data_IF_977633687277
#
_entry.id   IF_977633687277
#
_cell.length_a   1.000
_cell.length_b   1.000
_cell.length_c   1.000
_cell.angle_alpha   90.00
_cell.angle_beta   90.00
_cell.angle_gamma   90.00
#
_symmetry.space_group_name_H-M   'P 1'
#
loop_
_entity.id
_entity.type
_entity.pdbx_description
1 polymer ?
#
# COMPACT_ATOMS: atom_id res chain seq x y z
N UNK A 1 -22.74 -40.56 -16.74
CA UNK A 1 -22.04 -41.38 -16.72
C UNK A 1 -20.66 -41.26 -17.39
N UNK A 2 -19.40 -40.96 -17.01
CA UNK A 2 -18.07 -40.33 -17.69
C UNK A 2 -17.90 -41.18 -18.95
N UNK A 3 -17.23 -40.11 -19.72
CA UNK A 3 -15.74 -40.28 -19.96
C UNK A 3 -15.30 -38.22 -20.26
N UNK A 4 -14.25 -38.02 -19.86
CA UNK A 4 -13.28 -36.66 -20.20
C UNK A 4 -12.32 -37.34 -20.46
N UNK A 5 -11.92 -37.34 -21.78
CA UNK A 5 -9.97 -37.63 -21.74
C UNK A 5 -9.37 -36.63 -21.31
N UNK A 6 -8.34 -36.92 -21.40
CA UNK A 6 -7.11 -36.49 -20.73
C UNK A 6 -6.24 -36.85 -21.66
N UNK A 7 -5.95 -35.06 -22.59
CA UNK A 7 -4.71 -35.06 -23.15
C UNK A 7 -3.60 -34.63 -22.65
N UNK A 8 -2.28 -35.52 -22.94
CA UNK A 8 -1.38 -35.62 -22.20
C UNK A 8 -0.67 -34.31 -22.54
N UNK A 9 0.19 -33.62 -21.45
CA UNK A 9 1.42 -32.77 -21.31
C UNK A 9 2.73 -32.76 -22.37
N UNK A 10 2.68 -32.96 -23.41
CA UNK A 10 4.15 -32.75 -24.03
C UNK A 10 4.74 -31.46 -23.84
N UNK A 11 6.07 -31.32 -22.98
CA UNK A 11 7.34 -30.10 -22.68
C UNK A 11 7.83 -29.98 -23.86
N UNK A 12 6.91 -28.27 -24.04
CA UNK A 12 7.67 -27.28 -24.36
C UNK A 12 7.76 -25.79 -23.57
N UNK A 13 8.61 -25.79 -23.23
CA UNK A 13 8.85 -24.71 -22.46
C UNK A 13 7.93 -23.04 -23.04
N UNK A 14 7.38 -22.58 -21.90
CA UNK A 14 6.78 -21.45 -22.03
C UNK A 14 7.68 -20.22 -21.89
N UNK A 15 7.76 -19.69 -23.18
CA UNK A 15 8.77 -18.33 -23.37
C UNK A 15 7.53 -17.70 -23.30
N UNK A 16 7.37 -16.43 -22.03
CA UNK A 16 6.77 -15.36 -22.48
C UNK A 16 7.70 -14.12 -23.08
N UNK A 17 8.01 -13.24 -23.51
CA UNK A 17 8.37 -12.15 -24.16
C UNK A 17 7.94 -10.83 -23.70
N UNK A 18 8.30 -10.26 -22.99
CA UNK A 18 8.26 -9.02 -22.47
C UNK A 18 9.43 -7.54 -22.69
N UNK A 19 9.49 -7.07 -23.53
CA UNK A 19 10.91 -6.73 -23.93
C UNK A 19 11.20 -5.35 -22.83
N UNK A 20 12.24 -6.00 -21.83
CA UNK A 20 13.52 -5.13 -21.56
C UNK A 20 14.19 -6.10 -20.17
N UNK A 21 15.33 -6.56 -20.88
CA UNK A 21 16.46 -7.26 -19.74
C UNK A 21 15.95 -8.15 -19.14
N UNK A 22 16.03 -8.84 -19.82
CA UNK A 22 15.84 -10.97 -19.25
C UNK A 22 17.29 -11.25 -18.30
N UNK A 23 16.38 -10.83 -17.00
CA UNK A 23 17.21 -11.82 -15.99
C UNK A 23 17.10 -13.30 -16.45
N UNK A 24 17.43 -13.91 -16.69
CA UNK A 24 17.12 -15.72 -16.27
C UNK A 24 17.03 -15.76 -14.93
N UNK A 25 16.42 -15.88 -14.19
CA UNK A 25 16.66 -16.32 -12.70
C UNK A 25 16.07 -17.67 -13.12
N UNK A 26 16.57 -18.87 -13.22
CA UNK A 26 16.07 -20.30 -13.29
C UNK A 26 15.28 -20.58 -11.73
N UNK A 27 14.22 -20.33 -11.43
CA UNK A 27 13.44 -20.24 -10.77
C UNK A 27 13.18 -22.21 -10.40
N UNK A 28 13.72 -22.93 -9.47
CA UNK A 28 12.84 -24.59 -9.95
C UNK A 28 11.87 -24.59 -9.86
N UNK A 29 11.10 -25.57 -10.75
CA UNK A 29 9.52 -25.60 -10.73
C UNK A 29 8.87 -25.55 -9.43
N UNK A 30 9.64 -26.40 -8.18
CA UNK A 30 9.21 -26.49 -7.25
C UNK A 30 8.74 -25.20 -6.39
N UNK A 31 9.66 -23.99 -6.36
CA UNK A 31 9.49 -22.53 -5.95
C UNK A 31 8.29 -21.45 -6.47
N UNK A 32 8.46 -22.24 -7.89
CA UNK A 32 7.67 -21.07 -8.69
C UNK A 32 6.20 -21.71 -8.41
N UNK A 33 5.45 -22.86 -8.28
CA UNK A 33 5.05 -23.46 -7.49
C UNK A 33 4.02 -23.15 -6.12
N UNK A 34 5.04 -23.08 -5.08
CA UNK A 34 5.06 -21.96 -3.80
C UNK A 34 4.77 -20.85 -4.08
N UNK A 35 5.36 -19.97 -5.09
CA UNK A 35 4.96 -18.79 -5.11
C UNK A 35 4.09 -17.90 -5.97
N UNK A 36 2.93 -19.41 -6.90
CA UNK A 36 2.11 -18.86 -7.24
C UNK A 36 0.64 -19.21 -6.32
N UNK A 37 1.21 -20.54 -5.61
CA UNK A 37 0.17 -20.91 -4.37
C UNK A 37 0.27 -20.13 -3.42
N UNK A 38 1.15 -18.86 -3.21
CA UNK A 38 0.97 -18.11 -1.88
C UNK A 38 0.56 -16.71 -2.57
N UNK A 39 0.74 -16.68 -3.95
CA UNK A 39 -0.13 -15.36 -4.34
C UNK A 39 -1.43 -15.96 -4.72
N UNK A 40 -1.84 -17.11 -5.22
CA UNK A 40 -3.54 -17.32 -4.92
C UNK A 40 -4.02 -17.37 -3.72
N UNK A 41 -3.30 -18.04 -2.63
CA UNK A 41 -3.75 -17.78 -1.47
C UNK A 41 -4.20 -16.25 -0.87
N UNK A 42 -3.15 -15.59 -1.17
CA UNK A 42 -3.15 -13.64 -0.94
C UNK A 42 -4.46 -13.68 -2.20
N UNK A 43 -4.02 -13.90 -3.43
CA UNK A 43 -5.49 -13.23 -4.07
C UNK A 43 -6.67 -13.54 -3.59
N UNK A 44 -7.02 -14.92 -2.91
CA UNK A 44 -8.55 -15.65 -2.59
C UNK A 44 -8.96 -15.15 -1.38
N UNK A 45 -7.59 -14.93 -0.20
CA UNK A 45 -7.94 -14.05 1.12
C UNK A 45 -8.41 -12.46 0.82
N UNK A 46 -7.81 -12.09 -0.06
CA UNK A 46 -8.45 -10.59 -0.55
C UNK A 46 -9.61 -10.60 -1.06
N UNK A 47 -10.00 -12.23 -1.87
CA UNK A 47 -11.31 -12.01 -2.71
C UNK A 47 -12.15 -12.15 -1.64
N UNK A 48 -12.14 -13.19 -0.01
CA UNK A 48 -12.85 -13.56 0.78
C UNK A 48 -12.84 -11.91 1.51
N UNK A 49 -12.17 -10.99 1.43
CA UNK A 49 -12.23 -9.89 2.24
C UNK A 49 -13.24 -8.59 1.47
N UNK A 50 -13.01 -8.85 0.07
CA UNK A 50 -14.15 -7.97 -0.60
C UNK A 50 -15.39 -8.49 -0.33
N UNK A 51 -15.20 -9.54 -0.72
CA UNK A 51 -16.89 -10.20 -0.77
C UNK A 51 -17.18 -10.05 0.80
N UNK A 52 -16.56 -10.07 1.70
CA UNK A 52 -17.00 -9.70 3.27
C UNK A 52 -17.66 -8.48 3.26
N UNK A 53 -16.82 -7.49 2.99
CA UNK A 53 -16.76 -6.54 2.73
C UNK A 53 -17.93 -5.96 2.27
N UNK A 54 -18.34 -6.54 0.85
CA UNK A 54 -19.64 -6.05 0.06
C UNK A 54 -20.84 -6.09 0.82
N UNK A 55 -21.04 -7.46 1.87
CA UNK A 55 -22.08 -7.88 3.01
C UNK A 55 -22.29 -6.83 3.66
N UNK A 56 -20.76 -6.35 4.92
CA UNK A 56 -20.89 -5.42 5.34
C UNK A 56 -21.08 -4.09 5.25
N UNK A 57 -21.69 -3.57 3.91
CA UNK A 57 -22.37 -2.36 3.80
C UNK A 57 -23.75 -2.51 4.31
N UNK A 58 -24.02 -3.30 4.74
CA UNK A 58 -25.80 -2.92 5.30
C UNK A 58 -26.45 -3.27 6.47
N UNK A 59 -25.16 -3.54 7.68
CA UNK A 59 -26.28 -3.08 9.06
C UNK A 59 -24.29 -2.85 10.18
N UNK A 60 -25.00 -2.35 10.89
CA UNK A 60 -24.18 -1.47 12.34
C UNK A 60 -23.14 -2.94 12.45
N UNK A 61 -24.09 -3.58 12.88
CA UNK A 61 -23.27 -5.08 13.59
C UNK A 61 -22.18 -5.75 12.48
N UNK A 62 -22.16 -5.75 11.25
CA UNK A 62 -21.41 -6.46 10.36
C UNK A 62 -20.15 -5.68 10.36
N UNK A 63 -20.28 -3.96 10.37
CA UNK A 63 -19.74 -3.07 10.03
C UNK A 63 -18.66 -3.43 11.55
N UNK A 64 -19.27 -3.96 12.96
CA UNK A 64 -18.33 -3.93 13.84
C UNK A 64 -17.34 -5.48 13.76
N UNK A 65 -17.85 -6.11 13.20
CA UNK A 65 -17.49 -7.40 13.08
C UNK A 65 -16.39 -7.33 11.40
N UNK A 66 -16.48 -6.90 10.88
CA UNK A 66 -15.52 -6.60 9.49
C UNK A 66 -13.98 -5.62 10.27
N UNK A 67 -14.77 -4.80 11.09
CA UNK A 67 -13.65 -3.94 11.96
C UNK A 67 -12.99 -5.11 12.58
N UNK A 68 -13.47 -5.97 13.37
CA UNK A 68 -12.84 -6.86 14.78
C UNK A 68 -12.05 -7.71 14.05
N UNK A 69 -11.91 -8.63 12.56
CA UNK A 69 -11.42 -9.09 11.76
C UNK A 69 -10.46 -8.22 11.36
N UNK A 70 -10.76 -7.16 10.75
CA UNK A 70 -9.56 -6.04 10.46
C UNK A 70 -8.64 -5.88 10.93
N UNK A 71 -9.07 -5.10 12.40
CA UNK A 71 -8.15 -5.51 13.61
C UNK A 71 -7.36 -6.51 14.15
N UNK A 72 -8.05 -7.80 13.96
CA UNK A 72 -7.30 -9.16 14.07
C UNK A 72 -6.00 -9.16 13.34
N UNK A 73 -6.46 -8.95 11.87
CA UNK A 73 -5.60 -8.96 10.64
C UNK A 73 -4.11 -7.71 10.88
N UNK A 74 -4.56 -6.84 11.38
CA UNK A 74 -3.60 -5.82 11.69
C UNK A 74 -2.72 -5.97 13.10
N UNK A 75 -3.11 -6.30 14.18
CA UNK A 75 -2.47 -6.81 15.22
C UNK A 75 -1.29 -7.51 14.63
N UNK A 76 -1.74 -8.64 14.01
CA UNK A 76 -0.78 -9.32 13.36
C UNK A 76 0.56 -9.10 12.68
N UNK A 77 -0.08 -7.96 11.18
CA UNK A 77 0.83 -7.12 10.39
C UNK A 77 1.59 -6.12 11.23
N UNK A 78 1.36 -5.62 12.29
CA UNK A 78 1.71 -4.41 13.02
C UNK A 78 3.15 -5.42 13.73
N UNK A 79 2.85 -6.72 14.39
CA UNK A 79 3.58 -7.39 15.77
C UNK A 79 4.72 -7.11 14.41
N UNK A 80 4.69 -7.61 13.15
CA UNK A 80 5.43 -8.09 12.31
C UNK A 80 6.40 -6.86 11.84
N UNK A 81 6.09 -5.88 11.49
CA UNK A 81 6.09 -4.84 11.24
C UNK A 81 6.83 -3.85 12.08
N UNK A 82 8.37 -3.85 12.29
CA UNK A 82 9.46 -3.49 13.10
C UNK A 82 9.53 -2.07 12.58
N UNK A 83 9.73 -1.26 13.56
CA UNK A 83 9.81 0.52 13.27
C UNK A 83 11.00 0.59 12.46
N UNK A 84 10.92 1.00 11.12
CA UNK A 84 12.09 1.21 10.67
C UNK A 84 12.95 2.32 11.02
N UNK A 85 13.94 2.30 11.53
CA UNK A 85 14.69 3.63 11.75
C UNK A 85 15.26 4.41 10.99
N UNK A 86 15.01 5.88 11.09
CA UNK A 86 15.41 6.99 10.00
C UNK A 86 16.55 7.71 10.83
N UNK A 87 17.69 8.28 10.48
CA UNK A 87 18.55 8.85 11.10
C UNK A 87 19.07 10.39 10.78
N UNK A 88 17.98 10.82 9.66
CA UNK A 88 17.91 12.53 9.25
C UNK A 88 16.48 12.55 8.81
N UNK A 89 16.18 13.76 8.97
CA UNK A 89 14.64 14.30 8.23
C UNK A 89 14.90 13.92 6.69
N UNK A 90 15.90 13.59 5.67
CA UNK A 90 15.56 13.84 4.55
C UNK A 90 15.77 12.33 3.94
N UNK A 91 16.18 11.36 5.62
CA UNK A 91 15.86 9.77 4.75
C UNK A 91 14.72 9.49 5.11
N UNK A 92 13.84 10.00 6.19
CA UNK A 92 12.42 9.70 6.55
C UNK A 92 11.57 10.21 5.51
N UNK A 93 11.52 11.63 4.83
CA UNK A 93 11.10 12.13 3.56
C UNK A 93 11.08 10.94 2.72
N UNK A 94 12.22 10.67 2.02
CA UNK A 94 12.70 9.64 0.86
C UNK A 94 11.45 8.50 1.03
N UNK A 95 11.50 7.86 2.50
CA UNK A 95 10.75 6.76 2.67
C UNK A 95 9.10 7.44 3.07
N UNK A 96 9.16 7.93 3.49
CA UNK A 96 7.04 8.36 3.51
C UNK A 96 6.93 8.91 1.70
N UNK A 97 7.35 9.86 1.09
CA UNK A 97 7.14 10.21 -0.42
C UNK A 97 6.16 8.92 -1.02
N UNK A 98 6.69 8.17 -1.25
CA UNK A 98 6.22 6.96 -1.76
C UNK A 98 4.80 6.44 -1.39
N UNK A 99 4.85 6.43 -0.06
CA UNK A 99 3.53 6.17 0.23
C UNK A 99 2.08 7.52 -0.02
N UNK A 100 2.64 8.89 0.02
CA UNK A 100 2.02 10.04 -0.41
C UNK A 100 1.53 10.01 -1.44
N UNK A 101 2.25 9.75 -2.82
CA UNK A 101 2.31 9.20 -3.62
C UNK A 101 1.22 8.61 -4.33
N UNK A 102 0.94 7.38 -3.95
CA UNK A 102 0.02 6.20 -3.93
C UNK A 102 -0.91 6.61 -3.61
N UNK A 103 -1.13 7.40 -2.25
CA UNK A 103 -2.58 7.91 -1.93
C UNK A 103 -2.87 9.18 -2.10
N UNK A 104 -2.24 10.33 -2.91
CA UNK A 104 -3.01 11.04 -3.98
C UNK A 104 -3.15 10.16 -5.10
N UNK A 105 -2.78 9.64 -5.92
CA UNK A 105 -3.05 9.37 -7.07
C UNK A 105 -4.38 8.32 -6.46
N UNK A 106 -4.59 7.49 -5.89
CA UNK A 106 -5.60 6.58 -5.67
C UNK A 106 -6.58 7.48 -4.81
N UNK A 107 -6.38 8.59 -4.37
CA UNK A 107 -7.42 9.38 -4.34
C UNK A 107 -8.08 10.21 -5.82
N UNK A 108 -7.16 10.62 -6.23
CA UNK A 108 -7.66 11.17 -7.61
C UNK A 108 -8.10 10.60 -8.40
N UNK A 109 -7.86 9.15 -8.47
CA UNK A 109 -8.62 8.42 -9.81
C UNK A 109 -9.71 7.37 -9.05
N UNK A 110 -10.06 7.36 -7.97
CA UNK A 110 -11.05 6.64 -7.03
C UNK A 110 -11.63 7.17 -6.08
N UNK A 111 -11.29 8.39 -5.64
CA UNK A 111 -12.13 9.07 -4.48
C UNK A 111 -13.13 9.67 -5.07
N UNK A 112 -14.08 10.36 -4.38
CA UNK A 112 -15.21 11.24 -4.59
C UNK A 112 -15.47 12.10 -5.09
N UNK A 113 -14.46 12.71 -5.83
CA UNK A 113 -14.03 13.68 -7.15
C UNK A 113 -13.42 13.34 -8.04
N UNK A 114 -13.72 11.75 -8.35
CA UNK A 114 -12.71 11.30 -9.67
C UNK A 114 -13.36 11.61 -10.71
N UNK A 115 -13.28 11.83 -12.22
CA UNK A 115 -13.79 11.71 -12.77
C UNK A 115 -14.76 10.63 -13.31
N UNK A 116 -14.20 9.09 -13.08
CA UNK A 116 -15.32 8.03 -13.21
C UNK A 116 -16.48 8.41 -12.18
N UNK A 117 -16.20 8.76 -10.78
CA UNK A 117 -17.09 9.75 -9.53
C UNK A 117 -18.36 10.27 -10.73
N UNK A 118 -17.92 11.54 -11.04
CA UNK A 118 -18.45 12.81 -11.94
C UNK A 118 -19.04 11.97 -13.06
N UNK A 119 -18.62 11.53 -13.87
CA UNK A 119 -19.13 11.00 -14.91
C UNK A 119 -20.17 9.28 -15.09
N UNK A 120 -20.33 9.00 -13.66
CA UNK A 120 -21.06 8.10 -13.71
C UNK A 120 -21.63 7.64 -11.85
N UNK A 121 -22.82 8.69 -12.06
CA UNK A 121 -22.95 9.03 -10.14
C UNK A 121 -23.91 7.61 -10.09
N UNK A 122 -24.09 6.89 -10.89
CA UNK A 122 -24.83 5.71 -10.40
C UNK A 122 -23.82 4.69 -10.34
N UNK A 123 -22.90 4.53 -10.92
CA UNK A 123 -21.62 3.24 -10.69
C UNK A 123 -21.18 2.75 -9.50
N UNK A 124 -20.60 1.55 -9.63
CA UNK A 124 -20.07 0.70 -7.99
C UNK A 124 -18.92 1.71 -8.26
N UNK A 125 -18.59 2.99 -8.55
CA UNK A 125 -17.31 3.35 -8.06
C UNK A 125 -16.99 3.95 -6.57
N UNK A 126 -18.33 4.02 -5.83
CA UNK A 126 -18.36 3.61 -4.44
C UNK A 126 -17.25 2.48 -3.85
N UNK A 127 -17.77 1.77 -4.81
CA UNK A 127 -17.27 0.41 -4.32
C UNK A 127 -15.53 -0.26 -4.51
N UNK A 128 -15.56 0.77 -5.41
CA UNK A 128 -13.75 0.58 -5.53
C UNK A 128 -13.01 1.42 -4.76
N UNK A 129 -13.83 2.86 -4.33
CA UNK A 129 -13.23 3.54 -3.75
C UNK A 129 -12.84 3.36 -1.75
N UNK A 130 -14.13 2.60 -1.77
CA UNK A 130 -14.21 1.55 -0.57
C UNK A 130 -12.86 0.62 -0.24
N UNK A 131 -12.64 -0.44 -1.24
CA UNK A 131 -11.97 -1.23 -1.61
C UNK A 131 -10.37 -0.43 -1.54
N UNK A 132 -10.11 0.10 -2.00
CA UNK A 132 -8.99 1.10 -2.66
C UNK A 132 -8.37 2.16 -1.17
N UNK A 133 -9.41 2.35 -0.27
CA UNK A 133 -9.43 3.29 1.03
C UNK A 133 -8.05 2.15 2.50
N UNK A 134 -9.21 0.80 1.71
CA UNK A 134 -8.79 -0.61 2.94
C UNK A 134 -7.37 -0.99 2.76
N UNK A 135 -7.15 -1.21 1.14
CA UNK A 135 -5.88 -1.65 0.51
C UNK A 135 -4.91 -0.85 0.53
N UNK A 136 -4.89 0.32 0.36
CA UNK A 136 -3.89 1.50 0.03
C UNK A 136 -3.97 2.37 1.17
N UNK A 137 -4.79 3.51 1.17
CA UNK A 137 -4.82 4.61 1.98
C UNK A 137 -4.13 4.39 3.51
N UNK A 138 -5.31 3.54 3.91
CA UNK A 138 -5.09 2.93 5.38
C UNK A 138 -4.06 2.50 5.74
N UNK A 139 -3.67 1.34 4.78
CA UNK A 139 -2.13 0.69 5.60
C UNK A 139 -0.55 1.69 5.04
N UNK A 140 -0.68 2.32 4.23
CA UNK A 140 0.09 3.60 3.92
C UNK A 140 0.12 4.36 5.25
N UNK A 141 -0.83 5.13 5.57
CA UNK A 141 -1.10 5.89 6.50
C UNK A 141 0.20 5.43 7.69
N UNK A 142 -0.35 4.20 7.92
CA UNK A 142 -0.01 3.26 9.23
C UNK A 142 1.34 3.30 9.05
N UNK A 143 2.27 3.07 7.72
CA UNK A 143 3.55 2.56 8.02
C UNK A 143 4.08 3.86 7.83
N UNK A 144 3.17 5.34 7.69
CA UNK A 144 4.02 6.93 7.94
C UNK A 144 3.86 6.84 9.30
N UNK A 145 2.87 6.62 9.75
CA UNK A 145 2.94 6.41 11.31
C UNK A 145 3.61 6.13 12.34
N UNK A 146 3.94 4.38 12.36
CA UNK A 146 5.35 4.07 12.03
C UNK A 146 6.51 4.20 11.89
N UNK A 147 6.90 5.04 10.62
CA UNK A 147 8.26 5.81 10.25
C UNK A 147 8.19 7.06 11.40
N UNK A 148 7.22 7.69 11.71
CA UNK A 148 7.09 8.98 12.70
C UNK A 148 7.28 8.08 13.71
N UNK A 149 7.15 6.95 14.43
CA UNK A 149 7.46 6.48 15.81
C UNK A 149 9.03 6.20 15.73
N UNK A 150 9.56 5.71 14.48
CA UNK A 150 10.95 5.39 14.41
C UNK A 150 11.83 6.73 14.42
N UNK A 151 11.84 7.41 14.51
CA UNK A 151 12.86 8.90 14.43
C UNK A 151 13.46 8.82 15.44
N UNK A 152 14.78 9.07 15.40
CA UNK A 152 15.57 9.15 16.50
C UNK A 152 16.73 10.14 16.12
N UNK A 153 16.36 11.21 15.50
CA UNK A 153 17.00 12.41 15.21
C UNK A 153 15.78 14.07 15.74
N UNK A 154 16.25 14.60 15.77
CA UNK A 154 16.14 16.19 16.66
C UNK A 154 15.29 16.56 15.52
N UNK A 155 13.62 16.94 15.52
CA UNK A 155 12.88 17.91 14.59
C UNK A 155 12.75 19.02 15.26
N UNK A 156 12.41 19.98 14.05
CA UNK A 156 11.96 21.19 14.18
C UNK A 156 10.43 21.40 14.45
N UNK A 157 10.34 22.51 15.35
CA UNK A 157 9.01 22.69 16.01
C UNK A 157 7.81 22.56 14.67
N UNK A 158 8.27 23.05 13.81
CA UNK A 158 7.44 23.10 12.02
C UNK A 158 7.03 21.61 11.93
N UNK A 159 8.62 21.04 12.06
CA UNK A 159 8.92 19.45 11.17
C UNK A 159 7.71 18.82 12.08
N UNK A 160 7.73 19.20 13.85
CA UNK A 160 6.66 18.32 14.37
C UNK A 160 5.80 18.68 15.10
N UNK A 161 5.04 19.83 13.88
CA UNK A 161 3.85 20.27 14.37
C UNK A 161 2.77 19.60 13.02
N UNK A 162 3.53 19.80 12.16
CA UNK A 162 2.88 19.02 10.61
C UNK A 162 3.21 17.33 10.56
N UNK A 163 4.26 16.65 11.46
CA UNK A 163 3.81 15.18 11.89
C UNK A 163 3.10 14.94 12.96
N UNK A 164 2.16 16.12 13.70
CA UNK A 164 1.35 15.88 14.79
C UNK A 164 -0.56 16.21 13.82
N UNK A 165 0.01 17.08 13.15
CA UNK A 165 -1.02 17.11 12.35
C UNK A 165 -1.75 16.09 11.50
N UNK A 166 -0.57 15.57 10.28
CA UNK A 166 -0.65 13.89 10.00
C UNK A 166 -1.01 13.28 10.90
N UNK A 167 -0.80 12.60 12.09
CA UNK A 167 -1.23 11.81 13.12
C UNK A 167 -2.83 11.86 13.49
N UNK A 168 -2.97 12.84 13.59
CA UNK A 168 -4.57 13.14 13.82
C UNK A 168 -5.57 13.13 12.44
N UNK A 169 -5.19 13.08 11.85
CA UNK A 169 -5.81 12.75 10.01
C UNK A 169 -5.79 11.35 10.21
N UNK A 170 -4.59 10.77 10.68
CA UNK A 170 -4.77 9.21 9.90
C UNK A 170 -5.35 8.79 11.07
N UNK A 171 -6.05 8.76 12.34
CA UNK A 171 -6.27 8.22 13.22
C UNK A 171 -7.94 8.45 12.83
N UNK A 172 -8.04 9.40 12.42
CA UNK A 172 -9.58 10.09 12.42
C UNK A 172 -9.63 9.89 11.30
N UNK A 173 -9.45 9.48 9.74
CA UNK A 173 -9.51 9.34 8.68
C UNK A 173 -9.64 7.51 9.05
N UNK A 174 -8.81 6.62 9.86
CA UNK A 174 -9.43 5.37 10.10
C UNK A 174 -10.41 5.33 10.81
N UNK A 175 -10.63 6.03 11.83
CA UNK A 175 -11.54 6.05 12.62
C UNK A 175 -13.32 5.83 11.83
N UNK A 176 -13.38 6.85 11.35
CA UNK A 176 -14.29 7.52 9.75
C UNK A 176 -14.54 6.12 8.98
N UNK A 177 -13.84 5.21 8.82
CA UNK A 177 -14.02 4.29 7.64
C UNK A 177 -15.14 3.25 8.69
N UNK A 178 -15.14 3.03 9.92
CA UNK A 178 -15.76 1.92 10.77
C UNK A 178 -16.96 2.72 11.33
N UNK A 179 -16.49 4.07 11.66
CA UNK A 179 -18.26 4.47 12.29
C UNK A 179 -18.14 6.21 11.60
N UNK A 180 -19.10 6.05 11.50
CA UNK A 180 -19.52 7.70 11.01
C UNK A 180 -19.13 8.82 11.73
N UNK A 181 -18.03 9.50 11.73
CA UNK A 181 -17.92 10.84 12.20
C UNK A 181 -18.29 11.89 11.66
N UNK A 182 -18.83 12.17 11.93
CA UNK A 182 -19.71 13.88 11.37
C UNK A 182 -18.63 14.89 10.98
N UNK A 183 -17.56 15.36 11.58
CA UNK A 183 -16.30 15.82 11.67
C UNK A 183 -15.03 15.40 12.10
N UNK A 184 -14.20 15.54 11.35
CA UNK A 184 -12.68 15.04 10.96
C UNK A 184 -10.99 15.91 10.92
N UNK A 185 -10.19 15.39 11.58
CA UNK A 185 -9.28 16.64 10.78
C UNK A 185 -8.80 15.61 9.22
N UNK A 186 -9.12 16.27 8.04
CA UNK A 186 -8.91 16.63 6.71
C UNK A 186 -7.17 16.19 6.44
N UNK A 187 -6.88 15.65 5.25
CA UNK A 187 -5.14 15.56 5.05
C UNK A 187 -4.58 17.35 5.32
N UNK A 188 -3.28 17.06 5.97
CA UNK A 188 -2.30 18.60 6.00
C UNK A 188 -1.94 18.40 5.30
N UNK A 189 -2.13 19.42 4.35
CA UNK A 189 -1.08 19.78 2.96
C UNK A 189 0.26 20.46 3.00
N UNK A 190 0.33 21.08 4.56
CA UNK A 190 1.68 20.77 5.24
C UNK A 190 2.63 20.22 5.68
N UNK A 191 1.89 18.80 5.73
CA UNK A 191 2.70 17.41 5.67
C UNK A 191 3.21 17.06 4.47
N UNK A 192 2.44 16.88 3.47
CA UNK A 192 3.19 16.90 2.12
C UNK A 192 3.95 17.64 1.27
N UNK A 193 3.88 19.23 1.76
CA UNK A 193 5.01 20.17 1.17
C UNK A 193 6.13 19.91 2.29
N UNK A 194 6.04 19.78 3.27
CA UNK A 194 7.24 19.40 4.21
C UNK A 194 8.20 18.18 3.40
N UNK A 195 7.19 17.22 3.24
CA UNK A 195 7.80 15.86 2.91
C UNK A 195 8.57 16.04 1.42
N UNK A 196 8.08 16.89 0.03
CA UNK A 196 8.15 16.93 -0.78
C UNK A 196 9.38 18.10 -0.41
N UNK A 197 9.58 19.18 0.04
CA UNK A 197 10.61 19.52 0.19
C UNK A 197 11.90 19.39 0.70
N UNK A 198 11.61 18.31 1.35
CA UNK A 198 13.09 17.96 2.46
C UNK A 198 13.52 16.18 1.68
N UNK A 199 12.84 15.66 0.77
CA UNK A 199 13.00 14.12 -0.20
C UNK A 199 14.72 15.12 -0.77
N UNK A 200 15.29 13.83 -0.93
CA UNK A 200 16.76 14.03 -2.11
C UNK A 200 16.81 12.67 -2.71
N UNK A 201 15.48 12.90 -3.77
CA UNK A 201 15.68 11.68 -4.85
C UNK A 201 16.92 11.41 -5.12
N UNK A 202 17.36 12.96 -6.03
CA UNK A 202 18.28 13.28 -6.73
C UNK A 202 19.65 12.48 -6.07
N UNK A 203 19.65 12.88 -4.77
CA UNK A 203 21.19 12.53 -3.91
C UNK A 203 20.93 10.62 -3.75
N UNK A 204 19.93 10.63 -3.94
CA UNK A 204 19.50 9.12 -3.63
C UNK A 204 20.08 8.19 -5.45
N UNK A 205 19.52 9.02 -5.92
CA UNK A 205 19.50 8.56 -7.24
C UNK A 205 21.14 8.26 -7.47
N UNK A 206 22.14 9.66 -7.19
CA UNK A 206 23.27 9.84 -7.40
C UNK A 206 23.88 8.46 -5.89
N UNK A 207 23.68 8.28 -5.35
CA UNK A 207 24.12 7.32 -4.36
C UNK A 207 24.26 5.63 -5.35
N UNK A 208 22.94 5.93 -5.39
CA UNK A 208 22.31 4.21 -6.08
C UNK A 208 23.70 4.12 -7.07
N UNK A 209 23.19 4.81 -8.37
CA UNK A 209 24.28 4.95 -9.26
C UNK A 209 25.90 4.99 -9.43
N UNK A 210 26.21 5.88 -7.93
CA UNK A 210 27.65 5.78 -7.57
C UNK A 210 28.24 4.24 -7.03
N UNK A 211 27.35 3.30 -6.23
CA UNK A 211 27.17 1.95 -6.15
C UNK A 211 27.39 1.35 -7.04
N UNK A 212 26.38 1.37 -8.09
CA UNK A 212 26.22 0.11 -9.32
C UNK A 212 27.09 0.40 -9.80
N UNK A 213 27.92 1.96 -10.35
CA UNK A 213 28.91 2.21 -11.15
C UNK A 213 30.23 1.91 -10.43
N UNK A 214 30.53 1.68 -9.43
CA UNK A 214 31.76 1.62 -8.16
C UNK A 214 32.08 0.01 -8.11
N UNK A 215 30.83 -1.05 -8.71
CA UNK A 215 30.65 -2.35 -8.13
C UNK A 215 30.84 -2.75 -9.88
N UNK A 216 31.20 -2.00 -10.56
CA UNK A 216 31.31 -2.17 -12.09
C UNK A 216 32.46 -2.18 -12.48
N UNK A 217 33.58 -1.54 -12.28
CA UNK A 217 34.49 -0.92 -12.76
C UNK A 217 35.59 -1.64 -12.28
N UNK A 218 35.82 -2.94 -11.44
CA UNK A 218 36.63 -3.79 -10.98
C UNK A 218 36.70 -5.54 -11.05
N UNK A 219 35.77 -5.18 -12.14
CA UNK A 219 35.60 -7.15 -13.13
C UNK A 219 36.18 -7.05 -14.15
#
# INVERSE_FOLDING_TARGET
MMIVQRQKVESGGLSIQSGRDTIITTLIPDELEKLINILAEKQNETSKFISELAVVLMTDESRLKAKRSYDVYLHKAESDMKPERTNSFSEFASRVLPFLLDNEYVFNECGPHSKTAAETPFSNAYLTWIARKMDTILPNNRAILALIKGIRFEVTADQRAAMLAFEAHARAFEQHQFTRLDHYPTFPGSFSDLIKRNNNIAERFKRYWRKVFSDRLFL
#
